data_IF_865227856885
#
_entry.id   IF_865227856885
#
_cell.length_a   1.000
_cell.length_b   1.000
_cell.length_c   1.000
_cell.angle_alpha   90.00
_cell.angle_beta   90.00
_cell.angle_gamma   90.00
#
_symmetry.space_group_name_H-M   'P 1'
#
loop_
_entity.id
_entity.type
_entity.pdbx_description
1 polymer ?
#
# COMPACT_ATOMS: atom_id res chain seq x y z
N UNK A 1 1.22 20.63 3.13
CA UNK A 1 2.15 19.23 2.59
C UNK A 1 2.09 18.36 3.27
N UNK A 2 0.69 17.26 2.89
CA UNK A 2 0.07 16.29 3.39
C UNK A 2 1.42 15.10 3.27
N UNK A 3 2.03 14.18 4.10
CA UNK A 3 3.11 13.83 4.13
C UNK A 3 2.65 12.42 3.57
N UNK A 4 2.69 11.63 2.58
CA UNK A 4 2.65 10.31 2.05
C UNK A 4 3.41 9.63 3.07
N UNK A 5 2.90 9.28 4.28
CA UNK A 5 3.83 8.14 5.19
C UNK A 5 4.03 6.89 4.23
N UNK A 6 4.13 6.44 3.24
CA UNK A 6 3.90 5.14 2.37
C UNK A 6 5.18 4.82 2.25
N UNK A 7 6.05 4.51 2.50
CA UNK A 7 7.54 3.93 1.63
C UNK A 7 7.50 2.74 0.90
N UNK A 8 8.75 2.28 -0.11
CA UNK A 8 8.74 1.11 -0.71
C UNK A 8 9.11 0.65 0.38
N UNK A 9 8.93 -0.62 0.21
CA UNK A 9 9.16 -1.78 1.63
C UNK A 9 8.40 -1.84 2.68
N UNK A 10 7.27 -1.28 3.00
CA UNK A 10 6.59 -0.75 4.33
C UNK A 10 5.30 -1.81 4.41
N UNK A 11 4.85 -2.54 5.22
CA UNK A 11 4.09 -3.20 5.31
C UNK A 11 2.96 -2.72 5.51
N UNK A 12 1.57 -2.83 4.46
CA UNK A 12 0.00 -2.44 5.11
C UNK A 12 -0.63 -3.95 4.62
N UNK A 13 -1.38 -3.23 5.67
CA UNK A 13 -2.57 -3.97 5.52
C UNK A 13 -3.98 -3.60 5.54
N UNK A 14 -4.79 -4.22 4.48
CA UNK A 14 -6.06 -4.08 3.79
C UNK A 14 -7.29 -3.76 4.64
N UNK A 15 -7.38 -2.79 5.03
CA UNK A 15 -8.90 -2.59 5.86
C UNK A 15 -9.93 -2.94 5.06
N UNK A 16 -10.31 -2.41 4.07
CA UNK A 16 -11.24 -2.94 3.17
C UNK A 16 -11.16 -3.23 1.57
N UNK A 17 -12.44 -3.81 1.19
CA UNK A 17 -12.32 -4.57 -0.06
C UNK A 17 -12.70 -6.17 -0.26
N UNK A 18 -11.88 -6.93 -1.12
CA UNK A 18 -12.33 -8.62 -1.47
C UNK A 18 -11.11 -8.71 -0.54
N UNK A 19 -10.11 -8.21 -0.65
CA UNK A 19 -8.52 -8.63 0.06
C UNK A 19 -8.32 -8.09 1.60
N UNK A 20 -9.66 -7.67 2.34
CA UNK A 20 -9.73 -7.39 3.36
C UNK A 20 -9.38 -8.53 4.53
N UNK A 21 -7.67 -7.97 5.34
CA UNK A 21 -7.81 -9.24 6.47
C UNK A 21 -5.90 -9.48 5.50
N UNK A 22 -5.83 -9.37 4.13
CA UNK A 22 -4.36 -9.32 3.65
C UNK A 22 -3.56 -8.26 4.54
N UNK A 23 -2.02 -9.16 5.05
CA UNK A 23 -1.03 -8.40 4.97
C UNK A 23 0.05 -8.02 3.74
N UNK A 24 0.09 -7.11 3.30
CA UNK A 24 1.67 -7.12 1.95
C UNK A 24 2.56 -5.91 1.84
N UNK A 25 3.69 -6.62 1.71
CA UNK A 25 4.94 -5.47 2.00
C UNK A 25 4.74 -4.66 0.05
N UNK A 26 4.82 -3.54 0.40
CA UNK A 26 4.72 -2.58 -0.75
C UNK A 26 6.03 -2.69 -1.36
N UNK A 27 5.87 -2.68 -2.77
CA UNK A 27 6.83 -2.65 -3.64
C UNK A 27 7.14 -1.47 -4.60
N UNK A 28 5.93 -0.98 -4.63
CA UNK A 28 5.88 0.62 -5.64
C UNK A 28 5.34 1.52 -4.64
N UNK A 29 5.07 2.58 -5.02
CA UNK A 29 4.44 4.03 -4.47
C UNK A 29 4.23 4.82 -5.69
N UNK A 30 2.78 4.52 -6.06
CA UNK A 30 3.07 5.86 -7.57
C UNK A 30 2.14 6.80 -6.67
N UNK A 31 3.17 8.00 -5.97
CA UNK A 31 2.65 9.15 -5.62
C UNK A 31 1.56 10.31 -6.32
N UNK A 32 2.39 10.12 -7.79
CA UNK A 32 1.32 10.49 -8.45
C UNK A 32 -0.14 10.36 -8.78
N UNK A 33 -0.60 8.99 -8.69
CA UNK A 33 -1.87 8.40 -8.91
C UNK A 33 -2.34 8.21 -7.73
N UNK A 34 -1.87 8.00 -5.78
CA UNK A 34 -2.21 7.70 -4.88
C UNK A 34 -2.42 6.22 -4.89
N UNK A 35 -1.66 5.58 -5.80
CA UNK A 35 -1.55 3.90 -5.80
C UNK A 35 -0.48 3.46 -5.05
N UNK A 36 -0.54 2.19 -4.45
CA UNK A 36 0.54 1.68 -4.31
C UNK A 36 0.77 0.01 -4.70
N UNK A 37 1.52 -0.65 -5.24
CA UNK A 37 1.23 -1.96 -5.39
C UNK A 37 1.76 -2.94 -4.28
N UNK A 38 1.33 -3.86 -3.70
CA UNK A 38 1.65 -5.06 -2.50
C UNK A 38 1.89 -6.01 -3.55
N UNK A 39 2.50 -6.88 -3.04
CA UNK A 39 3.07 -7.93 -2.78
C UNK A 39 1.67 -9.10 -1.98
N UNK A 40 1.42 -9.74 -3.01
CA UNK A 40 0.23 -10.36 -2.34
C UNK A 40 -1.13 -10.41 -2.58
N UNK A 41 -1.37 -8.67 -3.19
CA UNK A 41 -2.77 -8.61 -3.45
C UNK A 41 -3.02 -7.54 -4.49
#
# INVERSE_FOLDING_TARGET
MSKLHIKKNDTVFVNAGEDKGKTGKVLKVLVKENRAIVEGV
#
